data_IF_315012386696
#
_entry.id   IF_315012386696
#
_cell.length_a   1.000
_cell.length_b   1.000
_cell.length_c   1.000
_cell.angle_alpha   90.00
_cell.angle_beta   90.00
_cell.angle_gamma   90.00
#
_symmetry.space_group_name_H-M   'P 1'
#
loop_
_entity.id
_entity.type
_entity.pdbx_description
1 polymer ?
#
# COMPACT_ATOMS: atom_id res chain seq x y z
N UNK A 1 -15.19 -6.58 -4.62
CA UNK A 1 -13.47 -6.27 -4.41
C UNK A 1 -13.08 -5.97 -6.17
N UNK A 2 -12.15 -4.87 -5.80
CA UNK A 2 -11.39 -4.43 -7.24
C UNK A 2 -9.83 -4.30 -6.73
N UNK A 3 -9.22 -5.34 -7.40
CA UNK A 3 -7.52 -5.18 -7.42
C UNK A 3 -7.33 -3.44 -7.97
N UNK A 4 -6.20 -3.66 -7.82
CA UNK A 4 -5.46 -1.91 -8.96
C UNK A 4 -5.57 -2.90 -9.98
N UNK A 5 -4.76 -4.09 -10.53
CA UNK A 5 -4.45 -4.45 -11.47
C UNK A 5 -5.89 -5.76 -11.87
N UNK A 6 -6.33 -6.20 -12.87
CA UNK A 6 -7.24 -7.00 -12.94
C UNK A 6 -6.58 -8.46 -13.66
N UNK A 7 -5.65 -8.86 -13.22
CA UNK A 7 -4.74 -9.94 -13.90
C UNK A 7 -4.22 -10.64 -12.36
N UNK A 8 -4.24 -9.73 -10.84
CA UNK A 8 -3.57 -10.44 -9.81
C UNK A 8 -5.00 -11.87 -9.37
N UNK A 9 -4.14 -12.68 -9.25
CA UNK A 9 -4.84 -13.76 -8.31
C UNK A 9 -4.93 -13.20 -6.98
N UNK A 10 -6.68 -13.03 -7.30
CA UNK A 10 -7.51 -13.23 -5.79
C UNK A 10 -6.87 -13.17 -4.19
N UNK A 11 -6.40 -14.85 -4.69
CA UNK A 11 -6.08 -15.81 -3.08
C UNK A 11 -4.85 -14.83 -2.49
N UNK A 12 -3.51 -15.01 -3.52
CA UNK A 12 -2.22 -14.46 -3.09
C UNK A 12 -2.76 -13.20 -2.72
N UNK A 13 -3.16 -12.31 -3.32
CA UNK A 13 -3.55 -10.83 -3.14
C UNK A 13 -4.03 -10.52 -1.81
N UNK A 14 -5.03 -11.77 -1.69
CA UNK A 14 -5.88 -11.56 -0.32
C UNK A 14 -5.18 -12.20 1.22
N UNK A 15 -4.45 -13.24 0.69
CA UNK A 15 -3.77 -13.55 1.74
C UNK A 15 -2.21 -12.87 2.76
N UNK A 16 -1.87 -12.06 1.80
CA UNK A 16 -1.21 -11.08 2.39
C UNK A 16 -1.59 -9.77 3.01
N UNK A 17 -2.96 -9.68 2.51
CA UNK A 17 -3.74 -8.45 2.94
C UNK A 17 -4.53 -8.30 2.14
N UNK A 18 -4.01 -7.37 0.72
CA UNK A 18 -4.82 -7.46 -0.20
C UNK A 18 -5.03 -5.97 -0.18
N UNK A 19 -4.85 -4.55 -0.37
CA UNK A 19 -5.24 -3.16 -0.81
C UNK A 19 -5.94 -3.26 -2.00
N UNK A 20 -6.51 -2.04 -2.22
CA UNK A 20 -7.67 -1.46 -3.28
C UNK A 20 -8.54 -1.11 -3.43
N UNK A 21 -8.72 -0.37 -4.58
CA UNK A 21 -9.72 0.72 -4.69
C UNK A 21 -10.84 0.92 -3.63
N UNK A 22 -11.23 -0.32 -3.51
CA UNK A 22 -12.47 -0.34 -2.09
C UNK A 22 -11.96 -0.91 -0.97
N UNK A 23 -11.23 -0.83 -1.07
CA UNK A 23 -10.48 -1.38 0.83
C UNK A 23 -10.51 -0.43 1.71
N UNK A 24 -11.34 0.60 1.52
CA UNK A 24 -11.47 1.76 1.77
C UNK A 24 -12.49 1.94 2.87
N UNK A 25 -13.82 1.25 1.31
CA UNK A 25 -14.96 0.85 2.49
C UNK A 25 -15.42 -0.17 3.27
N UNK A 26 -14.18 -1.36 2.79
CA UNK A 26 -15.10 -2.32 2.79
C UNK A 26 -14.11 -3.00 3.43
N UNK A 27 -12.82 -2.80 4.10
CA UNK A 27 -11.63 -3.24 4.88
C UNK A 27 -10.71 -3.93 3.46
N UNK A 28 -10.02 -4.89 4.53
CA UNK A 28 -8.32 -5.36 3.29
C UNK A 28 -9.03 -6.51 2.82
N UNK A 29 -8.69 -7.19 1.97
CA UNK A 29 -8.91 -8.34 0.76
C UNK A 29 -9.22 -9.70 1.93
N UNK A 30 -7.99 -9.34 3.16
CA UNK A 30 -7.96 -10.45 4.50
C UNK A 30 -9.13 -10.21 4.86
N UNK A 31 -9.51 -9.29 5.68
CA UNK A 31 -10.84 -9.13 6.14
C UNK A 31 -12.35 -9.97 5.70
N UNK A 32 -12.20 -9.77 4.48
CA UNK A 32 -13.16 -10.07 3.68
C UNK A 32 -13.54 -11.75 3.38
N UNK A 33 -12.21 -12.22 3.78
CA UNK A 33 -12.05 -14.02 3.37
C UNK A 33 -13.06 -14.52 4.91
N UNK A 34 -13.94 -15.41 4.24
CA UNK A 34 -15.00 -15.65 4.96
C UNK A 34 -14.83 -17.46 5.51
N UNK A 35 -14.04 -18.06 4.35
CA UNK A 35 -13.77 -19.28 4.78
C UNK A 35 -13.23 -19.88 3.73
N UNK A 36 -11.90 -20.53 3.43
CA UNK A 36 -10.81 -21.48 2.91
C UNK A 36 -11.07 -22.75 3.07
N UNK A 37 -10.92 -23.30 1.98
CA UNK A 37 -10.85 -25.28 1.49
C UNK A 37 -8.95 -24.96 1.53
N UNK A 38 -8.37 -25.38 2.02
CA UNK A 38 -7.02 -25.91 1.90
C UNK A 38 -6.61 -27.31 2.36
N UNK A 39 -5.74 -27.70 1.27
CA UNK A 39 -4.21 -28.77 1.55
C UNK A 39 -3.46 -28.47 2.39
N UNK A 40 -3.28 -29.42 3.57
CA UNK A 40 -2.13 -28.79 4.96
C UNK A 40 -0.97 -29.80 4.04
N UNK A 41 0.02 -29.59 4.63
CA UNK A 41 1.43 -29.99 4.06
C UNK A 41 1.13 -31.65 4.48
N UNK A 42 0.57 -31.78 5.18
CA UNK A 42 -0.01 -33.75 5.82
C UNK A 42 -0.51 -34.28 4.55
N UNK A 43 -1.30 -33.52 3.21
CA UNK A 43 -2.20 -33.98 2.58
C UNK A 43 -3.48 -33.62 2.77
N UNK A 44 -3.97 -33.31 3.60
CA UNK A 44 -5.04 -33.70 4.59
C UNK A 44 -5.64 -31.99 3.74
N UNK A 45 -7.36 -32.11 3.09
CA UNK A 45 -8.16 -31.23 3.06
C UNK A 45 -9.06 -30.88 3.86
N UNK A 46 -9.09 -29.78 4.70
CA UNK A 46 -9.96 -28.90 5.45
C UNK A 46 -10.41 -27.68 5.24
N UNK A 47 -11.34 -27.29 5.91
CA UNK A 47 -12.06 -25.84 6.36
C UNK A 47 -11.35 -25.39 7.00
N UNK A 48 -11.07 -23.75 6.73
CA UNK A 48 -10.82 -23.31 7.69
C UNK A 48 -12.13 -21.75 7.53
N UNK A 49 -12.58 -21.43 8.61
CA UNK A 49 -13.61 -20.45 8.81
C UNK A 49 -13.50 -20.10 10.44
N UNK A 50 -14.32 -19.55 11.15
CA UNK A 50 -14.36 -18.52 12.57
C UNK A 50 -14.61 -20.30 13.41
N UNK A 51 -15.28 -20.95 13.24
CA UNK A 51 -15.61 -21.97 13.58
C UNK A 51 -14.80 -22.94 13.53
N UNK A 52 -13.87 -23.39 12.66
CA UNK A 52 -13.40 -24.38 12.74
C UNK A 52 -11.85 -24.19 11.85
N UNK A 53 -10.48 -25.04 11.99
CA UNK A 53 -9.17 -24.92 12.34
C UNK A 53 -9.01 -23.32 12.51
N UNK A 54 -9.81 -22.96 13.64
CA UNK A 54 -9.63 -21.25 13.67
C UNK A 54 -8.51 -20.53 13.46
N UNK A 55 -6.82 -20.96 13.79
CA UNK A 55 -6.08 -20.59 13.57
C UNK A 55 -5.21 -20.70 11.90
N UNK A 56 -5.73 -21.56 11.46
CA UNK A 56 -5.68 -21.93 10.32
C UNK A 56 -6.32 -20.47 9.38
N UNK A 57 -7.29 -20.47 9.57
CA UNK A 57 -8.19 -19.76 9.10
C UNK A 57 -7.32 -17.82 9.63
N UNK A 58 -7.17 -17.88 10.95
CA UNK A 58 -6.63 -16.49 11.40
C UNK A 58 -5.02 -16.34 10.51
N UNK A 59 -4.13 -17.35 10.10
CA UNK A 59 -2.79 -17.26 9.34
C UNK A 59 -3.10 -17.22 8.18
N UNK A 60 -4.54 -17.26 7.67
CA UNK A 60 -4.19 -17.29 5.89
C UNK A 60 -4.76 -15.71 5.86
N UNK A 61 -5.13 -14.60 6.70
CA UNK A 61 -5.78 -13.71 7.06
C UNK A 61 -5.14 -13.09 6.77
N UNK A 62 -3.56 -12.72 6.09
CA UNK A 62 -2.57 -11.34 6.13
C UNK A 62 -1.60 -12.55 6.81
N UNK A 63 -0.78 -13.22 7.30
CA UNK A 63 0.26 -13.94 7.15
C UNK A 63 1.16 -14.71 6.09
N UNK A 64 0.51 -13.96 4.71
CA UNK A 64 1.17 -14.28 3.77
C UNK A 64 0.61 -16.04 3.04
N UNK A 65 0.38 -15.86 1.29
CA UNK A 65 -0.01 -16.98 0.82
C UNK A 65 1.42 -17.99 1.09
N UNK A 66 0.74 -19.42 0.50
CA UNK A 66 2.50 -20.21 0.52
C UNK A 66 2.89 -21.37 1.39
N UNK A 67 2.31 -20.09 2.67
CA UNK A 67 3.09 -20.75 4.27
C UNK A 67 2.68 -22.13 4.80
N UNK A 68 1.09 -21.62 4.70
CA UNK A 68 0.26 -22.42 6.17
C UNK A 68 -0.49 -23.71 5.06
N UNK A 69 -0.23 -23.68 3.84
CA UNK A 69 -0.70 -24.59 3.03
C UNK A 69 -1.33 -24.49 1.52
N UNK A 70 -2.00 -25.11 0.51
CA UNK A 70 -2.57 -25.10 -0.86
C UNK A 70 -3.84 -24.78 -0.85
N UNK A 71 -4.29 -23.44 -0.67
CA UNK A 71 -5.60 -22.85 -1.08
C UNK A 71 -6.22 -23.47 -1.97
N UNK A 72 -7.59 -24.78 -1.88
CA UNK A 72 -7.83 -24.53 -3.35
C UNK A 72 -9.24 -23.91 -3.86
N UNK A 73 -9.81 -23.41 -2.34
CA UNK A 73 -11.06 -22.26 -2.69
C UNK A 73 -11.08 -21.21 -1.37
N UNK A 74 -11.87 -19.59 -1.89
CA UNK A 74 -11.73 -19.15 -0.72
C UNK A 74 -13.36 -18.73 -1.10
N UNK A 75 -14.45 -18.24 0.18
CA UNK A 75 -15.48 -17.87 0.17
C UNK A 75 -15.01 -16.36 0.68
N UNK A 76 -15.69 -15.31 -0.27
CA UNK A 76 -15.54 -13.98 0.37
C UNK A 76 -16.62 -13.49 0.20
N UNK A 77 -16.62 -11.81 1.08
CA UNK A 77 -17.62 -11.07 1.58
C UNK A 77 -17.91 -10.58 0.08
N UNK A 78 -19.29 -10.12 -0.61
CA UNK A 78 -19.75 -9.36 -1.28
C UNK A 78 -20.65 -8.30 -0.81
N UNK A 79 -20.59 -7.39 -1.46
CA UNK A 79 -21.27 -5.70 -1.04
C UNK A 79 -22.28 -5.14 -2.36
N UNK A 80 -23.43 -4.57 -1.99
CA UNK A 80 -23.82 -3.62 -3.13
C UNK A 80 -23.27 -3.18 -3.86
N UNK A 81 -23.55 -2.76 -4.84
CA UNK A 81 -22.62 -1.88 -5.55
C UNK A 81 -22.78 -0.40 -4.96
N UNK A 82 -21.45 0.32 -4.83
CA UNK A 82 -21.13 1.65 -4.50
C UNK A 82 -21.45 2.39 -5.55
N UNK A 83 -22.20 3.84 -5.24
CA UNK A 83 -21.59 5.06 -6.16
C UNK A 83 -20.70 5.37 -5.82
N UNK A 84 -19.45 5.71 -6.68
CA UNK A 84 -18.17 6.58 -6.26
C UNK A 84 -17.73 7.92 -7.23
N UNK A 85 -17.30 8.99 -6.47
CA UNK A 85 -17.38 10.36 -6.95
C UNK A 85 -16.25 10.29 -7.34
N UNK A 86 -15.08 10.28 -8.69
CA UNK A 86 -13.81 10.64 -8.54
C UNK A 86 -13.18 11.66 -8.44
N UNK A 87 -12.21 11.92 -7.54
CA UNK A 87 -11.58 13.47 -7.88
C UNK A 87 -10.23 13.42 -7.47
N UNK A 88 -9.93 14.27 -8.80
CA UNK A 88 -8.32 14.33 -9.59
C UNK A 88 -7.55 15.09 -8.35
N UNK A 89 -6.99 14.70 -7.61
CA UNK A 89 -5.51 15.37 -6.69
C UNK A 89 -4.73 15.75 -8.19
N UNK A 90 -4.23 16.73 -7.89
CA UNK A 90 -2.65 17.48 -8.60
C UNK A 90 -1.96 18.54 -7.91
N UNK A 91 -0.40 17.90 -7.99
CA UNK A 91 0.46 18.81 -7.19
C UNK A 91 1.42 18.85 -8.08
N UNK A 92 1.70 20.60 -8.51
CA UNK A 92 3.60 20.51 -9.33
C UNK A 92 4.08 21.51 -8.81
N UNK A 93 5.33 21.66 -8.51
CA UNK A 93 6.15 22.45 -7.70
C UNK A 93 5.82 24.26 -8.62
N UNK A 94 5.55 24.67 -8.33
CA UNK A 94 5.97 26.37 -9.02
C UNK A 94 7.28 26.17 -9.35
N UNK A 95 7.89 27.34 -10.59
CA UNK A 95 9.19 27.62 -10.99
C UNK A 95 9.76 28.06 -9.55
N UNK A 96 11.08 27.96 -9.95
CA UNK A 96 11.78 28.35 -8.78
C UNK A 96 11.56 27.57 -7.17
N UNK A 97 10.24 26.65 -6.93
CA UNK A 97 10.41 26.19 -6.05
C UNK A 97 12.00 25.22 -5.54
N UNK A 98 12.41 25.06 -3.98
CA UNK A 98 13.56 24.67 -3.97
C UNK A 98 13.28 23.19 -3.39
N UNK A 99 13.88 22.39 -4.07
CA UNK A 99 13.35 20.89 -3.57
C UNK A 99 12.47 20.41 -2.48
N UNK A 100 13.50 20.57 -1.06
CA UNK A 100 13.03 20.71 0.11
C UNK A 100 11.47 21.16 0.60
N UNK A 101 11.41 22.67 0.37
CA UNK A 101 10.18 23.26 -0.20
C UNK A 101 8.82 22.43 -0.43
N UNK A 102 9.22 21.93 -1.71
CA UNK A 102 8.34 21.03 -2.16
C UNK A 102 7.91 19.55 -1.20
N UNK A 103 9.34 18.85 -0.97
CA UNK A 103 8.51 18.13 0.05
C UNK A 103 7.90 18.60 1.64
N UNK A 104 8.59 19.21 2.07
CA UNK A 104 7.47 19.79 3.15
C UNK A 104 6.21 20.24 2.62
N UNK A 105 6.07 20.82 2.00
CA UNK A 105 4.77 20.97 1.12
C UNK A 105 4.06 19.69 0.98
N UNK A 106 4.67 18.93 0.56
CA UNK A 106 3.74 17.07 0.36
C UNK A 106 3.91 16.72 1.44
N UNK A 107 4.88 16.77 2.74
CA UNK A 107 4.72 15.87 3.88
C UNK A 107 3.13 16.89 4.44
N UNK A 108 3.44 18.13 4.03
CA UNK A 108 2.14 18.80 4.82
C UNK A 108 0.57 18.43 4.23
N UNK A 109 0.39 18.10 2.82
CA UNK A 109 -0.55 17.73 2.33
C UNK A 109 -0.77 16.75 2.65
N UNK A 110 -0.15 15.50 3.46
CA UNK A 110 -0.65 14.36 3.77
C UNK A 110 -1.44 14.47 5.21
N UNK A 111 -0.76 15.88 6.05
CA UNK A 111 -1.90 15.35 7.25
C UNK A 111 -3.53 15.61 6.59
N UNK A 112 -4.23 16.43 5.93
CA UNK A 112 -5.32 16.62 5.07
C UNK A 112 -5.65 15.39 4.19
N UNK A 113 -4.46 14.23 3.98
CA UNK A 113 -5.23 12.87 3.86
C UNK A 113 -5.48 12.21 5.05
N UNK A 114 -4.60 12.36 6.07
CA UNK A 114 -5.60 12.13 7.17
C UNK A 114 -6.94 11.82 8.13
N UNK A 115 -7.13 13.60 7.61
CA UNK A 115 -8.53 14.13 7.76
C UNK A 115 -9.81 13.44 6.60
N UNK A 116 -9.11 13.42 5.22
CA UNK A 116 -9.78 12.76 4.27
C UNK A 116 -10.22 11.07 4.81
N UNK A 117 -9.06 10.42 4.79
CA UNK A 117 -9.32 9.18 5.67
C UNK A 117 -9.91 8.66 6.56
N UNK A 118 -9.96 9.79 7.38
CA UNK A 118 -11.16 9.68 8.88
C UNK A 118 -12.48 10.08 8.00
N UNK A 119 -12.88 10.55 7.10
CA UNK A 119 -14.14 10.90 6.42
C UNK A 119 -14.80 9.59 5.42
N UNK A 120 -13.82 8.94 5.27
CA UNK A 120 -14.07 7.68 4.53
C UNK A 120 -13.30 8.07 3.00
N UNK A 121 -12.80 8.71 2.78
CA UNK A 121 -12.26 9.23 1.37
C UNK A 121 -10.66 8.70 1.30
N UNK A 122 -10.87 7.56 0.02
CA UNK A 122 -9.65 6.66 0.03
C UNK A 122 -8.92 7.02 -1.54
N UNK A 123 -7.70 6.79 -1.71
CA UNK A 123 -7.07 7.72 -2.84
C UNK A 123 -5.80 6.71 -3.39
N UNK A 124 -5.23 6.96 -4.15
CA UNK A 124 -4.00 6.64 -4.91
C UNK A 124 -3.49 8.00 -5.61
N UNK A 125 -1.96 7.70 -5.03
CA UNK A 125 -1.04 8.85 -6.09
C UNK A 125 0.02 8.37 -6.81
N UNK A 126 1.02 9.21 -7.25
CA UNK A 126 2.01 8.65 -7.60
C UNK A 126 2.88 10.07 -7.22
N UNK A 127 4.02 9.78 -7.10
CA UNK A 127 4.99 11.08 -7.17
C UNK A 127 6.38 11.20 -7.63
N UNK A 128 7.04 12.07 -8.79
CA UNK A 128 8.28 11.85 -9.63
C UNK A 128 9.05 12.39 -8.77
N UNK A 129 10.19 12.00 -8.80
CA UNK A 129 11.59 12.96 -7.79
C UNK A 129 12.34 13.79 -8.69
N UNK A 130 12.14 13.51 -9.98
CA UNK A 130 12.84 14.22 -11.42
C UNK A 130 11.79 15.43 -11.66
N UNK A 131 10.24 15.19 -11.72
CA UNK A 131 9.26 16.10 -12.14
C UNK A 131 9.07 16.97 -10.74
N UNK A 132 9.06 16.96 -9.68
CA UNK A 132 8.56 17.11 -8.28
C UNK A 132 6.73 17.74 -8.41
N UNK A 133 6.53 16.44 -8.88
CA UNK A 133 4.89 16.68 -9.24
C UNK A 133 4.09 15.57 -8.54
N UNK A 134 3.13 15.26 -7.58
CA UNK A 134 2.12 14.61 -7.38
C UNK A 134 0.66 14.43 -7.96
N UNK A 135 0.42 13.46 -8.61
CA UNK A 135 -0.69 13.46 -9.56
C UNK A 135 -1.56 11.55 -9.09
N UNK A 136 -2.72 11.92 -8.57
CA UNK A 136 -3.62 10.90 -8.42
C UNK A 136 -5.18 10.66 -8.46
N UNK A 137 -5.67 10.37 -7.80
CA UNK A 137 -7.16 10.21 -7.56
C UNK A 137 -7.52 10.06 -6.08
N UNK A 138 -8.79 10.69 -5.49
CA UNK A 138 -9.50 10.09 -4.40
C UNK A 138 -10.81 9.46 -5.16
N UNK A 139 -11.37 8.72 -3.98
CA UNK A 139 -12.76 8.40 -4.09
C UNK A 139 -13.26 8.28 -2.84
N UNK A 140 -14.55 9.22 -3.65
CA UNK A 140 -15.64 9.31 -2.10
C UNK A 140 -16.79 8.19 -2.84
N UNK A 141 -17.16 6.83 -1.39
CA UNK A 141 -17.78 6.57 -2.00
C UNK A 141 -20.05 6.89 -1.13
N UNK A 142 -20.25 6.82 -2.44
CA UNK A 142 -21.90 7.17 -1.83
C UNK A 142 -21.89 8.67 -1.30
N UNK A 143 -21.37 9.42 -2.20
CA UNK A 143 -21.50 10.47 -1.19
C UNK A 143 -23.09 11.45 -1.64
N UNK A 144 -23.12 12.10 -0.77
CA UNK A 144 -24.66 13.13 -1.02
C UNK A 144 -24.29 14.23 -1.36
N UNK A 145 -25.23 14.67 -2.17
CA UNK A 145 -25.06 15.81 -2.76
C UNK A 145 -24.41 17.71 -1.71
N UNK A 146 -23.84 17.77 -1.91
CA UNK A 146 -23.04 19.25 -1.27
C UNK A 146 -22.10 18.79 0.15
N UNK A 147 -21.55 17.02 -0.21
CA UNK A 147 -20.75 16.15 0.86
C UNK A 147 -19.20 16.53 0.03
N UNK A 148 -18.97 16.33 -0.95
CA UNK A 148 -17.87 16.87 -1.77
C UNK A 148 -17.18 17.67 -1.24
N UNK A 149 -18.03 18.86 -1.96
CA UNK A 149 -17.28 20.41 -1.26
C UNK A 149 -16.73 20.62 0.17
N UNK A 150 -17.78 20.24 0.67
CA UNK A 150 -17.43 20.16 2.36
C UNK A 150 -16.08 19.21 2.79
N UNK A 151 -16.00 18.14 2.50
CA UNK A 151 -15.07 16.74 2.38
C UNK A 151 -13.60 18.16 2.10
N UNK A 152 -13.91 18.33 0.72
CA UNK A 152 -12.50 18.98 0.30
C UNK A 152 -12.07 20.16 0.30
N UNK A 153 -13.17 21.20 1.35
CA UNK A 153 -12.79 22.52 1.54
C UNK A 153 -11.74 22.81 2.32
N UNK A 154 -11.15 21.84 3.57
CA UNK A 154 -9.89 21.89 4.00
C UNK A 154 -9.04 21.95 3.01
N UNK A 155 -8.51 20.79 2.46
CA UNK A 155 -7.49 20.86 1.58
C UNK A 155 -7.51 21.59 1.00
N UNK A 156 -8.42 22.34 -0.09
CA UNK A 156 -8.54 23.12 -0.88
C UNK A 156 -7.64 24.75 -0.07
N UNK A 157 -8.21 24.38 1.28
CA UNK A 157 -8.10 26.09 2.02
C UNK A 157 -6.41 25.65 2.19
N UNK A 158 -5.67 24.87 2.62
CA UNK A 158 -4.34 24.70 2.66
C UNK A 158 -4.00 24.80 1.23
N UNK A 159 -4.10 24.24 -0.08
CA UNK A 159 -3.50 24.73 -1.50
C UNK A 159 -3.85 26.22 -1.87
N UNK A 160 -4.41 26.87 -1.19
CA UNK A 160 -4.78 28.64 -1.31
C UNK A 160 -3.64 28.66 -0.76
N UNK A 161 -3.57 28.67 0.56
CA UNK A 161 -2.34 29.41 1.31
C UNK A 161 -1.04 29.16 1.18
N UNK A 162 -0.93 27.82 0.26
CA UNK A 162 0.55 27.30 -0.30
C UNK A 162 0.53 27.84 -1.50
N UNK A 163 -0.42 28.62 -2.25
CA UNK A 163 0.00 28.70 -3.85
C UNK A 163 1.14 29.60 -4.35
N UNK A 164 2.26 29.82 -3.32
CA UNK A 164 3.62 30.29 -3.76
C UNK A 164 4.53 29.44 -3.79
N UNK A 165 4.31 27.71 -3.32
CA UNK A 165 4.99 26.93 -3.13
C UNK A 165 4.66 25.94 -4.72
N UNK A 166 3.36 25.89 -4.65
CA UNK A 166 2.78 24.86 -5.33
C UNK A 166 1.30 25.10 -6.31
N UNK A 167 1.37 24.48 -7.84
CA UNK A 167 0.12 24.40 -8.03
C UNK A 167 -0.75 23.35 -7.94
N UNK A 168 -1.90 23.64 -7.16
CA UNK A 168 -2.27 22.36 -7.02
C UNK A 168 -3.81 22.45 -6.97
N UNK A 169 -4.65 21.04 -7.08
CA UNK A 169 -6.15 21.31 -7.89
C UNK A 169 -6.43 19.79 -6.84
N UNK A 170 -7.91 19.98 -6.45
CA UNK A 170 -8.77 19.56 -6.09
C UNK A 170 -9.90 18.87 -6.71
N UNK A 171 -10.27 18.24 -7.86
CA UNK A 171 -11.21 18.51 -8.72
C UNK A 171 -12.38 17.61 -8.94
N UNK A 172 -13.53 17.37 -8.44
CA UNK A 172 -14.21 16.60 -8.83
C UNK A 172 -14.41 16.31 -10.06
N UNK A 173 -14.31 15.00 -10.84
CA UNK A 173 -14.46 14.78 -11.74
C UNK A 173 -15.66 14.36 -12.19
N UNK A 174 -16.19 13.23 -11.84
CA UNK A 174 -17.69 12.73 -12.13
C UNK A 174 -17.94 11.46 -11.14
N UNK A 175 -19.24 11.48 -10.99
CA UNK A 175 -19.81 10.31 -9.88
C UNK A 175 -20.39 8.83 -10.86
N UNK A 176 -19.79 7.59 -10.72
CA UNK A 176 -20.01 6.64 -11.48
C UNK A 176 -20.59 5.14 -10.71
N UNK A 177 -21.51 4.34 -11.03
CA UNK A 177 -21.40 2.99 -10.59
C UNK A 177 -20.29 2.76 -10.63
N UNK A 178 -19.90 1.80 -9.76
CA UNK A 178 -18.84 0.83 -9.75
C UNK A 178 -18.19 0.37 -10.34
N UNK A 179 -18.92 -0.64 -11.16
CA UNK A 179 -18.45 -1.06 -12.83
C UNK A 179 -17.48 -0.46 -13.17
N UNK A 180 -18.01 0.48 -13.88
CA UNK A 180 -17.24 1.89 -14.90
C UNK A 180 -15.68 2.19 -14.13
N UNK A 181 -15.77 2.63 -12.85
CA UNK A 181 -14.64 2.71 -12.30
C UNK A 181 -13.83 1.65 -12.77
N UNK A 182 -14.28 0.52 -12.88
CA UNK A 182 -12.83 -0.38 -12.49
C UNK A 182 -12.55 -0.89 -13.88
N UNK A 183 -13.61 -0.81 -15.20
CA UNK A 183 -13.18 -0.34 -16.69
C UNK A 183 -12.23 0.65 -16.80
N UNK A 184 -12.40 1.89 -16.36
CA UNK A 184 -11.55 2.92 -16.34
C UNK A 184 -10.24 2.28 -15.79
N UNK A 185 -9.91 1.25 -14.95
CA UNK A 185 -8.47 1.03 -14.55
C UNK A 185 -7.74 0.23 -16.14
N UNK A 186 -6.65 0.51 -15.59
CA UNK A 186 -5.87 0.53 -17.07
C UNK A 186 -5.88 -1.66 -16.79
N UNK A 187 -6.51 -2.26 -17.83
CA UNK A 187 -6.41 -3.55 -17.26
C UNK A 187 -5.01 -4.57 -17.45
N UNK A 188 -3.71 -3.91 -18.00
CA UNK A 188 -2.26 -4.50 -18.25
C UNK A 188 -1.56 -4.01 -17.78
N UNK A 189 -0.60 -4.02 -16.92
CA UNK A 189 0.55 -3.62 -16.37
C UNK A 189 2.01 -4.79 -17.23
N UNK A 190 2.58 -3.36 -18.05
CA UNK A 190 3.60 -4.27 -18.79
C UNK A 190 4.30 -5.22 -17.62
N UNK A 191 4.27 -6.25 -18.20
CA UNK A 191 5.39 -7.58 -17.06
C UNK A 191 5.90 -8.16 -18.64
N UNK A 192 7.08 -8.85 -18.09
CA UNK A 192 8.30 -9.32 -19.03
C UNK A 192 9.44 -8.75 -19.26
N UNK A 193 9.53 -7.02 -19.55
CA UNK A 193 10.15 -6.67 -20.17
C UNK A 193 10.97 -5.09 -19.65
N UNK A 194 11.14 -4.99 -18.24
CA UNK A 194 11.67 -4.31 -17.35
C UNK A 194 11.29 -5.25 -15.94
N UNK A 195 12.78 -5.44 -15.26
CA UNK A 195 13.25 -5.19 -14.03
C UNK A 195 12.39 -4.64 -13.21
N UNK A 196 12.44 -4.44 -12.05
CA UNK A 196 12.18 -3.30 -10.80
C UNK A 196 12.57 -3.95 -9.67
N UNK A 197 13.07 -3.03 -8.82
CA UNK A 197 12.84 -2.97 -7.53
C UNK A 197 12.43 -1.74 -6.54
N UNK A 198 11.68 -2.14 -5.59
CA UNK A 198 10.68 -1.31 -4.72
C UNK A 198 11.21 -1.40 -3.55
N UNK A 199 11.19 -0.63 -2.07
CA UNK A 199 11.20 -0.64 -0.38
C UNK A 199 9.50 -0.34 -1.05
N UNK A 200 9.12 -0.28 0.83
CA UNK A 200 7.59 -0.23 0.96
C UNK A 200 7.77 0.22 2.42
N UNK A 201 6.59 1.02 2.93
CA UNK A 201 6.75 1.52 4.43
C UNK A 201 4.88 1.48 4.81
N UNK A 202 4.43 1.51 6.07
CA UNK A 202 3.17 2.16 6.23
C UNK A 202 3.57 2.85 6.76
N UNK A 203 2.82 4.23 6.97
CA UNK A 203 3.45 5.60 7.22
C UNK A 203 1.85 5.72 8.46
N UNK A 204 2.72 5.60 10.13
CA UNK A 204 1.36 6.06 10.83
C UNK A 204 0.58 7.56 10.68
N UNK A 205 -0.39 7.73 11.60
CA UNK A 205 -1.18 9.03 11.46
C UNK A 205 0.21 9.89 12.27
N UNK A 206 0.71 9.41 13.45
CA UNK A 206 1.76 10.43 14.41
C UNK A 206 2.76 10.92 12.88
N UNK A 207 3.27 10.04 12.52
CA UNK A 207 4.46 10.80 11.15
C UNK A 207 3.88 12.06 10.47
N UNK A 208 2.14 11.99 9.76
CA UNK A 208 1.95 12.75 9.10
C UNK A 208 0.98 13.78 9.91
N UNK A 209 1.23 13.90 10.96
CA UNK A 209 1.17 15.04 12.11
C UNK A 209 1.79 15.54 12.78
N UNK A 210 2.88 15.04 13.37
CA UNK A 210 4.21 15.47 14.41
C UNK A 210 5.27 15.42 13.23
N UNK A 211 6.16 14.42 12.50
CA UNK A 211 7.37 14.51 12.24
C UNK A 211 7.08 14.99 10.48
N UNK A 212 6.69 16.09 10.44
CA UNK A 212 6.78 16.43 9.25
C UNK A 212 7.65 17.30 8.72
N UNK A 213 9.00 17.40 9.29
CA UNK A 213 10.27 17.87 8.36
C UNK A 213 10.53 16.40 8.47
N UNK A 214 10.69 15.45 9.21
CA UNK A 214 11.44 14.12 9.06
C UNK A 214 11.05 13.28 7.75
N UNK A 215 9.59 13.36 7.42
CA UNK A 215 8.94 12.93 6.81
C UNK A 215 9.16 13.44 5.35
N UNK A 216 9.26 14.59 5.54
CA UNK A 216 9.90 15.16 4.19
C UNK A 216 11.35 15.13 3.87
N UNK A 217 12.18 15.33 4.61
CA UNK A 217 13.51 14.98 3.95
C UNK A 217 13.74 13.47 4.09
N UNK A 218 12.77 12.66 4.69
CA UNK A 218 12.33 11.19 3.87
C UNK A 218 12.12 11.16 2.30
N UNK A 219 10.94 11.69 2.27
CA UNK A 219 10.53 12.21 0.66
C UNK A 219 11.57 12.44 -0.26
N UNK A 220 11.90 13.80 -0.13
CA UNK A 220 13.33 14.09 -1.03
C UNK A 220 14.37 13.04 -0.99
N UNK A 221 14.77 12.10 -0.10
CA UNK A 221 16.02 11.11 0.17
C UNK A 221 15.90 10.10 -0.48
N UNK A 222 14.42 9.28 -0.62
CA UNK A 222 13.55 8.08 -1.51
C UNK A 222 13.34 8.69 -2.95
N UNK A 223 13.24 10.41 -2.77
CA UNK A 223 13.24 10.45 -4.87
C UNK A 223 14.35 11.06 -5.29
N UNK A 224 15.25 11.40 -4.45
CA UNK A 224 16.51 11.67 -4.90
C UNK A 224 17.42 10.18 -6.39
N UNK A 225 18.16 11.20 -6.63
CA UNK A 225 19.25 10.53 -7.59
C UNK A 225 20.49 10.85 -8.25
N UNK A 226 21.20 10.03 -7.75
CA UNK A 226 22.54 11.01 -8.33
C UNK A 226 22.93 9.71 -9.53
N UNK A 227 22.87 10.09 -10.77
CA UNK A 227 23.10 9.47 -11.75
C UNK A 227 22.54 9.57 -13.10
N UNK A 228 22.94 9.34 -14.28
CA UNK A 228 22.73 10.13 -15.36
C UNK A 228 21.39 9.03 -15.96
N UNK A 229 20.11 9.73 -16.29
CA UNK A 229 19.18 9.09 -16.64
C UNK A 229 18.71 8.44 -17.63
N UNK A 230 19.51 7.44 -18.41
CA UNK A 230 19.56 7.12 -19.77
C UNK A 230 18.55 5.63 -19.77
N UNK A 231 19.49 4.93 -18.27
CA UNK A 231 19.23 3.65 -18.30
C UNK A 231 17.90 3.34 -17.52
N UNK A 232 17.74 3.62 -16.17
CA UNK A 232 17.41 3.53 -15.20
C UNK A 232 15.93 4.75 -14.95
N UNK A 233 15.15 3.96 -15.19
CA UNK A 233 13.97 4.94 -14.17
C UNK A 233 14.36 5.79 -13.62
N UNK A 234 14.22 7.22 -13.09
CA UNK A 234 13.83 8.08 -12.32
C UNK A 234 13.09 7.56 -10.89
N UNK A 235 13.65 7.26 -9.50
CA UNK A 235 12.72 6.83 -8.27
C UNK A 235 11.08 7.75 -8.36
N UNK A 236 10.14 6.55 -8.42
CA UNK A 236 8.88 7.37 -8.08
C UNK A 236 8.42 6.77 -6.34
N UNK A 237 7.60 7.49 -6.26
CA UNK A 237 6.73 7.12 -5.01
C UNK A 237 5.33 6.85 -5.29
N UNK A 238 4.83 5.68 -4.92
CA UNK A 238 3.33 5.52 -4.99
C UNK A 238 2.73 5.76 -3.58
N UNK A 239 1.61 6.28 -3.46
CA UNK A 239 0.90 6.16 -2.39
C UNK A 239 -0.40 5.85 -2.05
N UNK A 240 -0.46 4.83 -1.28
CA UNK A 240 -2.06 4.02 -1.77
C UNK A 240 -2.73 4.80 0.14
N UNK A 241 -3.69 5.40 0.09
CA UNK A 241 -4.28 5.63 1.42
C UNK A 241 -4.98 4.15 1.92
N UNK A 242 -4.57 3.86 3.25
CA UNK A 242 -4.70 2.72 3.66
C UNK A 242 -6.26 2.25 4.52
N UNK A 243 -6.31 1.30 4.42
CA UNK A 243 -7.57 1.11 4.46
C UNK A 243 -8.54 0.75 6.07
N UNK A 244 -9.81 0.62 6.21
CA UNK A 244 -10.60 0.75 7.57
C UNK A 244 -9.44 0.46 8.89
N UNK A 245 -9.75 1.55 9.71
CA UNK A 245 -9.33 1.21 11.41
C UNK A 245 -10.16 0.38 11.83
N UNK A 246 -10.95 -0.16 12.12
CA UNK A 246 -11.65 -1.44 12.50
C UNK A 246 -10.65 -2.03 12.39
N UNK A 247 -9.98 -3.00 13.92
CA UNK A 247 -9.99 -4.15 14.05
C UNK A 247 -10.73 -5.42 13.60
N UNK A 248 -10.00 -6.40 13.35
CA UNK A 248 -10.93 -7.61 12.80
C UNK A 248 -9.34 -8.66 13.36
N UNK A 249 -10.14 -9.80 14.04
CA UNK A 249 -9.55 -10.89 14.51
C UNK A 249 -8.94 -11.83 13.38
N UNK A 250 -7.48 -11.17 12.65
CA UNK A 250 -6.62 -12.04 11.48
C UNK A 250 -5.40 -11.57 12.07
N UNK A 251 -4.49 -12.21 10.53
CA UNK A 251 -3.00 -12.53 10.93
C UNK A 251 -2.45 -10.67 10.00
N UNK A 252 -3.65 -10.11 9.56
CA UNK A 252 -3.07 -8.88 8.93
C UNK A 252 -2.01 -7.82 9.84
N UNK A 253 -1.18 -7.34 9.65
CA UNK A 253 -0.19 -6.64 9.79
C UNK A 253 -0.69 -5.60 10.26
N UNK A 254 -0.62 -4.71 12.02
CA UNK A 254 -1.54 -4.32 12.85
C UNK A 254 -1.71 -2.54 12.10
N UNK A 255 -0.47 -2.59 11.82
CA UNK A 255 -0.16 -0.81 11.55
C UNK A 255 -0.45 -0.39 10.03
N UNK A 256 -1.19 -1.90 9.11
CA UNK A 256 -2.46 -1.15 8.57
C UNK A 256 -3.70 0.22 9.13
N UNK A 257 -4.13 -0.37 10.47
CA UNK A 257 -4.89 0.43 11.38
C UNK A 257 -4.55 1.49 11.39
N UNK A 258 -3.50 1.90 11.79
CA UNK A 258 -3.27 3.08 12.37
C UNK A 258 -2.00 4.39 11.13
N UNK A 259 -2.35 3.34 9.87
CA UNK A 259 -1.56 4.08 9.20
C UNK A 259 -2.53 4.95 8.23
N UNK A 260 -2.25 6.22 7.89
CA UNK A 260 -2.64 6.67 6.81
C UNK A 260 -2.42 6.42 5.49
N UNK A 261 -1.06 6.59 4.68
CA UNK A 261 -0.76 5.76 3.75
C UNK A 261 0.35 4.77 3.81
N UNK A 262 0.59 3.72 2.75
CA UNK A 262 1.12 3.08 2.52
C UNK A 262 1.85 3.42 1.47
N UNK A 263 3.51 3.72 1.55
CA UNK A 263 4.07 4.25 0.77
C UNK A 263 4.88 2.95 -0.26
N UNK A 264 5.24 3.24 -1.40
CA UNK A 264 6.30 2.45 -2.22
C UNK A 264 7.35 3.51 -2.91
N UNK A 265 8.34 3.00 -2.54
CA UNK A 265 9.18 3.75 -3.54
C UNK A 265 9.79 3.02 -4.78
N UNK A 266 10.03 3.08 -5.64
CA UNK A 266 10.15 2.28 -6.77
C UNK A 266 11.37 2.97 -8.08
N UNK A 267 12.50 1.72 -8.19
CA UNK A 267 12.98 2.04 -9.70
C UNK A 267 13.03 0.54 -10.59
N UNK A 268 12.80 0.85 -12.12
CA UNK A 268 13.06 0.34 -12.80
C UNK A 268 13.93 0.05 -14.13
N UNK A 269 14.72 -1.03 -14.59
CA UNK A 269 15.22 -0.75 -15.67
C UNK A 269 15.21 -1.86 -16.76
N UNK A 270 15.71 -1.76 -18.21
CA UNK A 270 16.12 -3.06 -19.19
C UNK A 270 16.98 -3.65 -18.73
N UNK A 271 16.56 -5.28 -19.21
CA UNK A 271 17.23 -6.11 -18.66
C UNK A 271 18.56 -6.34 -19.04
N UNK A 272 19.13 -5.18 -20.65
CA UNK A 272 20.32 -5.04 -21.23
C UNK A 272 20.90 -4.72 -19.92
N UNK A 273 20.55 -3.94 -18.63
CA UNK A 273 21.59 -3.26 -17.79
C UNK A 273 22.18 -4.43 -17.48
N UNK A 274 23.69 -3.93 -17.03
CA UNK A 274 24.77 -5.09 -16.62
C UNK A 274 24.33 -5.45 -15.02
N UNK A 275 24.75 -6.64 -14.68
CA UNK A 275 24.08 -7.38 -13.67
C UNK A 275 25.03 -6.29 -12.45
N UNK A 276 26.22 -5.82 -12.67
CA UNK A 276 26.89 -5.13 -11.19
C UNK A 276 26.10 -3.76 -11.01
N UNK A 277 25.79 -3.23 -12.12
CA UNK A 277 24.83 -1.56 -11.95
C UNK A 277 23.30 -2.08 -11.66
N UNK A 278 22.69 -2.95 -12.15
CA UNK A 278 21.54 -3.78 -11.53
C UNK A 278 21.33 -3.90 -10.03
N UNK A 279 22.57 -4.56 -9.80
CA UNK A 279 22.79 -4.58 -8.12
C UNK A 279 23.24 -3.37 -6.90
N UNK A 280 23.71 -2.49 -7.95
CA UNK A 280 23.81 -1.04 -7.18
C UNK A 280 22.77 -0.58 -6.84
N UNK A 281 21.92 -0.44 -7.88
CA UNK A 281 20.32 -0.04 -7.95
C UNK A 281 19.27 -0.62 -7.23
N UNK A 282 19.52 -1.87 -6.73
CA UNK A 282 18.75 -2.82 -5.40
C UNK A 282 19.40 -2.82 -4.33
N UNK A 283 20.72 -2.41 -4.22
CA UNK A 283 21.40 -2.15 -2.55
C UNK A 283 21.15 -0.88 -2.14
N UNK A 284 20.94 0.34 -3.53
CA UNK A 284 21.00 1.74 -3.02
C UNK A 284 19.21 1.52 -2.32
N UNK A 285 18.51 0.97 -3.13
CA UNK A 285 16.79 0.68 -2.89
C UNK A 285 16.84 0.15 -1.17
N UNK A 286 17.11 -0.62 -0.83
CA UNK A 286 16.96 -1.55 0.36
C UNK A 286 17.84 -0.96 1.11
N UNK A 287 19.23 -0.45 1.07
CA UNK A 287 19.90 -0.32 2.46
C UNK A 287 20.25 1.88 2.25
N UNK A 288 19.92 2.26 1.32
CA UNK A 288 19.71 4.06 1.83
C UNK A 288 17.69 4.05 1.50
N UNK A 289 17.01 3.85 1.06
CA UNK A 289 15.83 4.63 0.48
C UNK A 289 14.66 3.18 1.71
N UNK A 290 15.08 2.31 1.34
CA UNK A 290 14.29 1.12 2.29
C UNK A 290 14.63 1.53 4.05
N UNK A 291 15.47 2.11 3.83
CA UNK A 291 16.28 2.37 5.40
C UNK A 291 16.03 3.75 5.89
N UNK A 292 16.00 4.57 4.95
CA UNK A 292 15.53 5.88 5.03
C UNK A 292 13.68 5.68 5.73
N UNK A 293 12.67 5.16 5.20
CA UNK A 293 11.23 4.59 5.28
C UNK A 293 11.21 4.17 6.72
N UNK A 294 12.36 3.06 6.91
CA UNK A 294 12.58 2.49 8.09
C UNK A 294 12.14 3.32 9.49
N UNK A 295 13.71 4.60 9.43
CA UNK A 295 13.83 5.37 10.21
C UNK A 295 12.87 6.54 10.53
N UNK A 296 11.92 6.75 9.51
CA UNK A 296 10.88 7.54 9.81
C UNK A 296 9.55 6.96 10.35
N UNK A 297 9.33 5.35 10.11
CA UNK A 297 8.22 5.00 11.05
C UNK A 297 8.95 3.10 11.21
N UNK A 298 9.76 3.50 12.27
CA UNK A 298 10.52 2.00 13.18
C UNK A 298 9.86 1.20 13.73
N UNK A 299 8.35 1.56 13.81
CA UNK A 299 7.65 0.52 14.51
C UNK A 299 6.65 -0.12 13.62
N UNK A 300 6.88 0.19 12.50
CA UNK A 300 5.41 -0.07 11.29
C UNK A 300 6.57 -1.28 10.51
N UNK A 301 5.86 -2.25 9.72
CA UNK A 301 5.73 -2.51 8.43
C UNK A 301 5.88 -2.51 7.34
N UNK A 302 6.73 -2.97 6.00
CA UNK A 302 6.64 -2.93 4.78
C UNK A 302 5.07 -4.10 4.62
N UNK A 303 4.58 -3.62 2.98
CA UNK A 303 3.11 -4.18 2.74
C UNK A 303 4.05 -6.04 2.18
N UNK A 304 3.91 -7.56 2.41
CA UNK A 304 4.76 -8.87 2.31
C UNK A 304 4.47 -8.78 0.85
N UNK A 305 3.55 -8.18 -0.08
CA UNK A 305 3.20 -8.36 -1.39
C UNK A 305 4.07 -7.38 -2.24
N UNK A 306 4.86 -6.19 -1.69
CA UNK A 306 4.68 -5.35 -2.15
C UNK A 306 7.03 -5.13 -1.93
N UNK A 307 7.25 -5.64 -1.83
CA UNK A 307 8.41 -5.48 -1.20
C UNK A 307 9.00 -6.87 -1.42
N UNK A 308 11.18 -6.42 -1.30
CA UNK A 308 11.86 -7.70 -1.95
C UNK A 308 12.01 -8.17 -0.74
N UNK A 309 12.50 -9.91 -1.00
CA UNK A 309 13.02 -11.14 0.00
C UNK A 309 13.92 -10.45 1.12
N UNK A 310 15.10 -9.47 0.25
CA UNK A 310 16.07 -9.77 0.89
C UNK A 310 16.00 -8.21 1.90
N UNK A 311 14.91 -7.51 1.89
CA UNK A 311 14.62 -6.26 3.07
C UNK A 311 14.82 -6.88 4.13
N UNK A 312 15.49 -6.93 4.87
CA UNK A 312 15.47 -7.68 6.38
C UNK A 312 14.29 -7.18 7.54
N UNK A 313 13.27 -6.29 6.93
CA UNK A 313 12.45 -5.76 7.66
C UNK A 313 11.06 -7.23 7.52
N UNK A 314 11.13 -8.25 6.32
CA UNK A 314 10.40 -8.85 6.38
C UNK A 314 11.01 -10.40 7.06
N UNK A 315 12.17 -10.48 7.72
CA UNK A 315 12.68 -11.44 8.83
C UNK A 315 11.81 -10.92 9.95
N UNK A 316 11.74 -9.78 10.75
CA UNK A 316 10.87 -9.84 11.41
C UNK A 316 9.12 -10.20 11.49
N UNK A 317 8.69 -9.67 10.63
CA UNK A 317 7.04 -10.22 10.41
C UNK A 317 6.60 -11.59 9.80
N UNK A 318 7.67 -12.05 8.70
CA UNK A 318 7.37 -13.53 7.85
C UNK A 318 7.79 -14.02 9.76
N UNK A 319 8.37 -14.18 10.61
CA UNK A 319 7.99 -14.55 11.89
C UNK A 319 7.45 -13.97 12.64
N UNK A 320 6.61 -13.02 12.38
CA UNK A 320 5.71 -12.49 13.88
C UNK A 320 3.93 -14.11 13.66
N UNK A 321 4.14 -14.46 12.66
CA UNK A 321 3.33 -15.18 12.60
C UNK A 321 3.67 -16.51 12.94
N UNK A 322 5.34 -16.86 12.95
CA UNK A 322 5.92 -17.91 13.91
C UNK A 322 6.16 -17.46 15.17
N UNK A 323 6.18 -16.48 15.53
CA UNK A 323 6.24 -15.86 17.09
C UNK A 323 5.07 -15.70 17.73
N UNK A 324 3.78 -15.38 17.14
CA UNK A 324 2.47 -15.59 17.91
C UNK A 324 2.49 -16.76 18.07
N UNK A 325 3.14 -17.93 17.54
CA UNK A 325 2.59 -19.27 17.76
C UNK A 325 3.04 -19.98 18.73
N UNK A 326 4.21 -19.23 19.42
CA UNK A 326 5.18 -19.80 20.39
C UNK A 326 4.31 -18.18 22.00
N UNK A 327 4.10 -17.32 21.50
CA UNK A 327 3.73 -16.75 22.64
C UNK A 327 2.21 -16.75 23.37
N UNK A 328 1.65 -17.74 22.30
CA UNK A 328 -0.02 -17.74 22.69
C UNK A 328 0.77 -19.34 23.70
N UNK A 329 1.15 -19.27 24.60
CA UNK A 329 1.34 -20.53 25.50
C UNK A 329 -0.25 -21.43 25.80
N UNK A 330 0.62 -22.58 25.72
CA UNK A 330 -0.93 -23.55 26.10
C UNK A 330 -1.86 -24.64 24.28
N UNK A 331 -0.92 -23.88 22.89
CA UNK A 331 -1.53 -25.02 22.61
C UNK A 331 -0.20 -25.27 21.47
N UNK A 332 -0.48 -27.19 21.49
CA UNK A 332 0.64 -27.39 21.09
C UNK A 332 0.62 -27.37 19.15
N UNK A 333 1.71 -27.48 18.71
CA UNK A 333 1.71 -27.73 17.47
C UNK A 333 1.22 -26.88 15.61
N UNK A 334 2.11 -26.24 14.99
CA UNK A 334 2.04 -26.08 13.96
C UNK A 334 3.33 -25.47 13.09
N UNK A 335 4.03 -26.58 13.25
CA UNK A 335 5.39 -26.60 12.17
C UNK A 335 4.72 -26.40 10.56
N UNK A 336 4.39 -25.81 10.01
CA UNK A 336 3.39 -25.58 8.75
C UNK A 336 4.96 -25.21 7.96
N UNK A 337 5.66 -24.15 7.85
CA UNK A 337 6.69 -23.49 7.34
C UNK A 337 7.43 -24.35 6.53
N UNK A 338 7.98 -25.28 6.59
CA UNK A 338 8.96 -26.52 6.12
C UNK A 338 8.66 -26.63 4.93
N UNK A 339 7.40 -27.69 4.93
CA UNK A 339 7.33 -28.32 3.56
C UNK A 339 7.11 -27.10 2.23
N UNK A 340 6.93 -26.20 1.98
CA UNK A 340 6.92 -25.49 1.04
C UNK A 340 7.86 -24.67 0.26
N UNK A 341 8.78 -24.47 1.10
CA UNK A 341 10.00 -24.09 0.97
C UNK A 341 11.24 -24.71 1.28
N UNK A 342 11.82 -25.61 -0.01
CA UNK A 342 13.14 -26.19 0.23
C UNK A 342 14.30 -25.42 -1.21
#
# INVERSE_FOLDING_TARGET
MALASQDVGVVGWATGGGHGLATGKYGMGADNIIEAVVVTPTGEVVAANACQNRDLFWAIRGGGGGTFGVILSVTLKAYPMPSVTLVNLSMSAKNGTHPSSWYRFVARAHAHLDLLQEAGVHGYYTMGGGSLTLQGALLIYDAQNGTVENLLAPMRRFFDASNATATSSLTPLVTLPWYELVEMMPTTESVGTKQSVRASRFIPRKVVKDDIELFAETLEAITSHPGPLNVISPPSISGTMTGSRTPVDNALNPAWRDSVVHIITSQSWDESLPPAVADRVVHNMTYQKGYALRQLAPDTGAYFNEVRMQDLCLLKYAFVANEYISYVGQRKRVNLAVVFFR
#
